data_IF_800143832184
#
_entry.id   IF_800143832184
#
_cell.length_a   1.000
_cell.length_b   1.000
_cell.length_c   1.000
_cell.angle_alpha   90.00
_cell.angle_beta   90.00
_cell.angle_gamma   90.00
#
_symmetry.space_group_name_H-M   'P 1'
#
loop_
_entity.id
_entity.type
_entity.pdbx_description
1 polymer ?
#
# COMPACT_ATOMS: atom_id res chain seq x y z
N UNK A 1 10.50 9.95 -0.47
CA UNK A 1 9.38 9.66 0.26
C UNK A 1 9.22 7.88 0.25
N UNK A 2 8.87 7.43 0.97
CA UNK A 2 8.74 5.80 1.69
C UNK A 2 7.27 5.52 1.84
N UNK A 3 6.90 4.29 1.06
CA UNK A 3 5.49 3.73 1.04
C UNK A 3 5.80 2.57 1.78
N UNK A 4 4.72 2.11 2.47
CA UNK A 4 5.05 0.66 2.82
C UNK A 4 3.67 0.21 3.09
N UNK A 5 3.48 -1.13 2.26
CA UNK A 5 2.14 -2.11 2.09
C UNK A 5 2.41 -2.90 2.94
N UNK A 6 1.07 -3.02 4.13
CA UNK A 6 1.37 -4.28 5.22
C UNK A 6 0.40 -4.93 4.49
N UNK A 7 0.32 -5.94 3.93
CA UNK A 7 -0.82 -7.24 3.34
C UNK A 7 -0.57 -8.31 4.00
N UNK A 8 -1.90 -9.04 3.66
CA UNK A 8 -1.86 -10.49 4.29
C UNK A 8 -1.61 -11.02 2.69
N UNK A 9 -1.14 -12.15 3.24
CA UNK A 9 -0.53 -13.12 2.23
C UNK A 9 -1.32 -13.48 1.18
N UNK A 10 -2.52 -13.64 1.36
CA UNK A 10 -3.61 -14.08 0.51
C UNK A 10 -3.45 -12.62 -0.72
N UNK A 11 -3.35 -11.12 -0.32
CA UNK A 11 -3.49 -10.49 -1.54
C UNK A 11 -2.12 -10.18 -1.51
N UNK A 12 -1.34 -10.63 -1.89
CA UNK A 12 0.41 -10.86 -2.92
C UNK A 12 0.73 -9.92 -3.75
N UNK A 13 -0.82 -10.46 -4.67
CA UNK A 13 -0.80 -10.03 -5.98
C UNK A 13 -1.21 -8.24 -6.20
N UNK A 14 -2.12 -8.21 -5.53
CA UNK A 14 -2.57 -6.94 -5.20
C UNK A 14 -1.46 -5.59 -4.97
N UNK A 15 -0.61 -6.57 -3.71
CA UNK A 15 0.36 -5.57 -3.19
C UNK A 15 1.71 -5.42 -4.21
N UNK A 16 1.79 -6.34 -5.17
CA UNK A 16 3.21 -6.58 -5.89
C UNK A 16 2.26 -5.21 -6.94
N UNK A 17 1.15 -5.49 -7.69
CA UNK A 17 0.74 -4.54 -8.53
C UNK A 17 0.94 -2.45 -8.21
N UNK A 18 -0.08 -2.80 -6.64
CA UNK A 18 0.19 -0.98 -6.46
C UNK A 18 1.91 -0.73 -5.87
N UNK A 19 2.80 -1.68 -5.93
CA UNK A 19 4.04 -1.41 -5.73
C UNK A 19 4.37 -0.99 -7.18
N UNK A 20 4.31 -1.91 -8.51
CA UNK A 20 4.56 -1.26 -9.49
C UNK A 20 4.05 -0.20 -10.35
N UNK A 21 2.45 0.43 -10.00
CA UNK A 21 2.43 1.21 -9.93
C UNK A 21 2.49 2.69 -9.44
N UNK A 22 2.81 2.24 -8.32
CA UNK A 22 3.76 3.63 -7.20
C UNK A 22 4.51 4.02 -8.36
N UNK A 23 6.04 2.59 -8.19
CA UNK A 23 6.83 2.87 -8.96
C UNK A 23 7.16 3.79 -10.37
N UNK A 24 5.53 3.50 -11.35
CA UNK A 24 5.76 4.29 -12.41
C UNK A 24 5.25 5.59 -12.26
N UNK A 25 4.44 6.07 -11.05
CA UNK A 25 4.18 7.26 -10.52
C UNK A 25 5.06 8.11 -10.21
N UNK A 26 6.11 7.24 -9.12
CA UNK A 26 7.41 8.29 -8.38
C UNK A 26 8.45 7.23 -8.68
N UNK A 27 9.32 6.99 -9.33
CA UNK A 27 10.42 5.96 -10.08
C UNK A 27 11.66 6.19 -8.94
N UNK A 28 11.31 7.48 -8.63
CA UNK A 28 12.61 7.17 -7.39
C UNK A 28 12.16 6.87 -5.72
N UNK A 29 10.61 6.68 -5.74
CA UNK A 29 9.83 6.12 -4.40
C UNK A 29 10.48 5.07 -3.82
N UNK A 30 10.92 4.99 -2.89
CA UNK A 30 11.04 3.62 -1.85
C UNK A 30 9.67 3.06 -1.39
N UNK A 31 9.59 1.77 -1.75
CA UNK A 31 8.31 0.74 -2.01
C UNK A 31 8.89 -0.55 -0.84
N UNK A 32 8.59 -0.46 0.21
CA UNK A 32 8.31 -1.88 1.11
C UNK A 32 7.14 -2.74 1.25
N UNK A 33 7.15 -3.71 1.06
CA UNK A 33 6.26 -4.72 0.91
C UNK A 33 6.07 -5.51 2.05
N UNK A 34 5.26 -6.20 3.28
CA UNK A 34 5.19 -6.50 4.17
C UNK A 34 3.90 -7.49 4.05
N UNK A 35 4.55 -8.89 4.21
CA UNK A 35 3.67 -9.76 3.69
C UNK A 35 3.36 -10.37 5.25
N UNK A 36 1.72 -10.76 5.73
CA UNK A 36 1.62 -10.84 7.26
C UNK A 36 0.53 -12.59 6.91
N UNK A 37 1.10 -13.20 7.87
CA UNK A 37 -0.30 -14.19 7.80
C UNK A 37 -1.56 -14.17 8.52
N UNK A 38 -1.45 -13.18 9.73
CA UNK A 38 -2.82 -12.99 10.25
C UNK A 38 -3.28 -11.38 9.63
N UNK A 39 -4.44 -11.04 10.31
CA UNK A 39 -4.83 -10.01 9.93
C UNK A 39 -4.41 -9.17 10.87
N UNK A 40 -4.62 -8.09 10.57
CA UNK A 40 -3.50 -6.55 11.33
C UNK A 40 -4.76 -5.62 12.14
N UNK A 41 -4.40 -5.60 12.98
CA UNK A 41 -5.34 -4.78 14.22
C UNK A 41 -6.62 -4.17 13.41
N UNK A 42 -7.47 -4.96 13.14
CA UNK A 42 -9.09 -4.14 12.10
C UNK A 42 -8.81 -3.96 10.56
N UNK A 43 -7.81 -4.64 9.92
CA UNK A 43 -7.47 -4.92 8.49
C UNK A 43 -6.21 -5.56 7.99
N UNK A 44 -7.08 -6.21 6.84
CA UNK A 44 -5.92 -7.12 6.13
C UNK A 44 -4.98 -6.38 5.12
N UNK A 45 -4.79 -5.28 4.80
CA UNK A 45 -4.51 -4.82 3.49
C UNK A 45 -4.18 -3.24 4.42
N UNK A 46 -3.46 -2.48 4.46
CA UNK A 46 -2.40 -1.44 4.98
C UNK A 46 -1.62 -0.74 3.76
N UNK A 47 -1.85 0.50 3.66
CA UNK A 47 -0.69 1.18 3.02
C UNK A 47 -0.48 2.65 3.60
N UNK A 48 0.81 2.62 3.80
CA UNK A 48 1.32 4.32 4.63
C UNK A 48 2.46 4.82 3.54
N UNK A 49 2.27 6.37 3.99
CA UNK A 49 3.35 7.21 3.49
C UNK A 49 4.16 7.83 4.52
N UNK A 50 5.25 7.42 4.65
CA UNK A 50 6.19 7.85 5.48
C UNK A 50 5.59 7.87 7.17
N UNK A 51 5.18 6.39 6.87
CA UNK A 51 4.24 6.20 8.25
C UNK A 51 3.08 6.30 8.96
N UNK A 52 2.03 7.07 8.18
CA UNK A 52 1.67 7.54 8.07
C UNK A 52 0.35 6.67 7.20
N UNK A 53 -0.96 6.37 7.64
CA UNK A 53 -1.74 5.58 7.14
C UNK A 53 -2.73 5.94 6.05
N UNK A 54 -2.62 5.96 4.77
CA UNK A 54 -3.30 6.36 3.81
C UNK A 54 -4.31 5.67 3.19
N UNK A 55 -4.81 4.32 3.47
CA UNK A 55 -5.68 3.02 3.19
C UNK A 55 -5.67 2.03 4.32
N UNK A 56 -6.66 1.55 4.47
CA UNK A 56 -6.99 1.02 5.20
C UNK A 56 -7.79 -0.23 5.34
N UNK A 57 -8.13 -1.36 5.09
CA UNK A 57 -9.61 -1.99 4.96
C UNK A 57 -8.98 -3.69 5.20
N UNK A 58 -10.65 -4.16 4.77
CA UNK A 58 -10.13 -5.75 4.69
C UNK A 58 -9.81 -6.23 3.79
N UNK A 59 -9.84 -5.33 2.62
CA UNK A 59 -9.67 -5.58 1.00
C UNK A 59 -8.32 -4.92 0.53
N UNK A 60 -8.02 -5.25 -0.20
CA UNK A 60 -7.43 -4.20 -1.05
C UNK A 60 -8.57 -3.12 -2.08
N UNK A 61 -7.53 -2.40 -2.89
CA UNK A 61 -9.04 -1.24 -3.64
C UNK A 61 -7.54 -1.06 -4.40
N UNK A 62 -8.15 -0.39 -5.30
CA UNK A 62 -7.17 -0.27 -6.83
C UNK A 62 -5.82 1.03 -6.70
N UNK A 63 -5.11 0.41 -7.06
CA UNK A 63 -4.00 1.24 -7.11
C UNK A 63 -4.23 3.25 -7.57
N UNK A 64 -5.73 3.23 -8.38
CA UNK A 64 -5.27 4.77 -8.44
C UNK A 64 -6.00 5.77 -7.58
N UNK A 65 -7.32 4.68 -6.33
CA UNK A 65 -7.53 5.52 -5.62
C UNK A 65 -6.31 5.27 -4.22
N UNK A 66 -5.31 4.54 -4.07
CA UNK A 66 -4.07 4.80 -3.55
C UNK A 66 -3.40 6.13 -3.76
N UNK A 67 -3.04 5.91 -5.18
CA UNK A 67 -2.35 6.67 -5.62
C UNK A 67 -3.05 7.73 -5.29
N UNK A 68 -3.87 8.36 -5.52
CA UNK A 68 -4.71 9.58 -5.64
C UNK A 68 -4.42 10.15 -3.82
N UNK A 69 -4.72 9.30 -3.08
CA UNK A 69 -4.66 9.59 -1.55
C UNK A 69 -3.33 10.19 -0.92
N UNK A 70 -2.47 9.50 -1.96
CA UNK A 70 -0.86 9.65 -1.68
C UNK A 70 -0.91 10.84 -2.09
N UNK A 71 -1.06 11.74 -3.31
CA UNK A 71 -0.92 12.46 -4.10
C UNK A 71 -2.08 13.90 -3.21
N UNK A 72 -2.57 13.49 -2.71
CA UNK A 72 -3.45 14.85 -1.58
C UNK A 72 -2.88 15.26 -0.31
N UNK A 73 -1.44 14.60 -0.34
CA UNK A 73 -0.96 14.50 0.96
C UNK A 73 0.99 14.98 0.78
N UNK A 74 0.31 15.05 -0.93
CA UNK A 74 2.05 15.94 -1.14
C UNK A 74 2.11 17.33 -1.30
#
# INVERSE_FOLDING_TARGET
>A
MLVTIIYNKDFGEQAATLKGDILEEWSDCKVNKMGVNDSLVGARYQVQLDGNVVYRGQVPTDSTTIINSIKERL
#
